data_IF_736711578382
#
_entry.id   IF_736711578382
#
_cell.length_a   1.000
_cell.length_b   1.000
_cell.length_c   1.000
_cell.angle_alpha   90.00
_cell.angle_beta   90.00
_cell.angle_gamma   90.00
#
_symmetry.space_group_name_H-M   'P 1'
#
loop_
_entity.id
_entity.type
_entity.pdbx_description
1 polymer ?
#
# COMPACT_ATOMS: atom_id res chain seq x y z
N UNK A 1 2.08 -11.19 1.37
CA UNK A 1 0.84 -10.97 1.19
C UNK A 1 1.16 -9.19 1.42
N UNK A 2 0.32 -8.60 0.47
CA UNK A 2 0.72 -6.90 0.70
C UNK A 2 -0.41 -6.00 0.55
N UNK A 3 -0.34 -5.16 1.34
CA UNK A 3 -1.40 -4.00 1.51
C UNK A 3 0.22 -2.42 1.22
N UNK A 4 -0.68 -1.49 0.48
CA UNK A 4 0.23 -0.77 0.21
C UNK A 4 -0.54 0.51 0.85
N UNK A 5 0.47 0.64 1.66
CA UNK A 5 -0.21 2.28 2.40
C UNK A 5 0.59 3.82 1.86
N UNK A 6 -0.28 5.01 1.87
CA UNK A 6 -0.04 5.41 0.92
C UNK A 6 -0.55 6.99 2.04
N UNK A 7 -0.41 7.74 2.67
CA UNK A 7 -0.86 8.66 3.87
C UNK A 7 0.31 8.91 4.34
N UNK A 8 0.29 10.52 4.33
CA UNK A 8 1.28 11.64 4.73
C UNK A 8 1.07 11.49 6.17
N UNK A 9 0.48 11.09 6.88
CA UNK A 9 0.38 10.73 8.40
C UNK A 9 -0.06 9.58 8.90
N UNK A 10 0.79 9.42 10.46
CA UNK A 10 0.84 7.59 10.49
C UNK A 10 -0.70 7.57 11.19
N UNK A 11 -1.57 7.74 11.10
CA UNK A 11 -3.34 7.26 11.45
C UNK A 11 -3.36 5.96 11.81
N UNK A 12 -2.85 5.58 12.56
CA UNK A 12 -2.94 4.19 13.24
C UNK A 12 -4.26 3.39 13.47
N UNK A 13 -5.40 4.20 12.59
CA UNK A 13 -6.44 3.45 12.36
C UNK A 13 -6.91 1.94 11.90
N UNK A 14 -6.26 2.36 10.64
CA UNK A 14 -6.86 1.92 9.12
C UNK A 14 -6.96 0.25 9.12
N UNK A 15 -5.73 -0.83 9.33
CA UNK A 15 -5.94 -1.88 9.73
C UNK A 15 -4.89 -1.66 11.57
N UNK A 16 -5.37 -2.77 12.42
CA UNK A 16 -5.03 -3.31 13.59
C UNK A 16 -4.06 -4.38 13.07
N UNK A 17 -2.70 -4.27 12.26
CA UNK A 17 -1.95 -4.99 11.95
C UNK A 17 -0.60 -4.98 13.08
N UNK A 18 -0.55 -6.32 13.73
CA UNK A 18 0.21 -5.89 14.63
C UNK A 18 2.18 -5.26 14.06
N UNK A 19 2.10 -4.36 15.05
CA UNK A 19 2.92 -3.67 14.61
C UNK A 19 4.32 -3.97 14.13
N UNK A 20 4.85 -5.47 14.67
CA UNK A 20 6.06 -5.97 15.07
C UNK A 20 6.71 -6.33 13.41
N UNK A 21 6.05 -6.50 12.50
CA UNK A 21 6.28 -6.90 10.59
C UNK A 21 6.54 -6.04 9.89
N UNK A 22 6.71 -5.07 10.32
CA UNK A 22 6.84 -3.64 8.90
C UNK A 22 8.43 -4.01 8.52
N UNK A 23 8.18 -3.82 7.52
CA UNK A 23 9.29 -3.74 6.06
C UNK A 23 9.32 -2.18 5.38
N UNK A 24 10.14 -1.63 5.84
CA UNK A 24 10.33 -0.28 5.29
C UNK A 24 11.01 -0.81 3.17
N UNK A 25 10.20 -0.31 2.18
CA UNK A 25 10.53 0.05 0.73
C UNK A 25 11.33 0.71 0.33
N UNK A 26 10.78 1.92 0.44
CA UNK A 26 11.21 3.14 -0.16
C UNK A 26 10.67 4.39 0.03
N UNK A 27 11.03 5.36 -0.26
CA UNK A 27 10.62 7.32 -0.44
C UNK A 27 10.20 7.56 -1.42
N UNK A 28 9.30 7.79 -1.58
CA UNK A 28 8.92 8.75 -3.52
C UNK A 28 8.09 10.13 -2.68
N UNK A 29 8.95 11.50 -3.56
CA UNK A 29 7.86 12.61 -3.45
C UNK A 29 7.04 12.67 -4.87
N UNK A 30 5.68 12.63 -4.77
CA UNK A 30 4.77 12.12 -6.37
C UNK A 30 4.87 13.40 -6.54
N UNK A 31 4.95 14.43 -6.23
CA UNK A 31 4.43 16.15 -6.42
C UNK A 31 5.73 16.88 -6.34
N UNK A 32 6.88 16.20 -6.80
CA UNK A 32 8.31 17.34 -6.98
C UNK A 32 8.31 18.61 -7.72
N UNK A 33 8.39 19.48 -6.96
CA UNK A 33 8.22 20.89 -7.30
C UNK A 33 6.74 21.80 -7.30
N UNK A 34 5.70 21.24 -7.02
CA UNK A 34 4.37 21.68 -6.68
C UNK A 34 4.00 21.55 -5.03
N UNK A 35 4.45 20.10 -4.30
CA UNK A 35 4.65 20.19 -2.85
C UNK A 35 6.13 19.15 -2.26
N UNK A 36 6.07 20.00 -1.10
CA UNK A 36 7.59 19.17 -0.55
C UNK A 36 6.43 17.48 0.08
N UNK A 37 5.40 17.20 -0.03
CA UNK A 37 5.03 15.60 -0.23
C UNK A 37 5.96 14.75 -0.06
N UNK A 38 6.24 13.90 0.46
CA UNK A 38 7.24 12.46 0.80
C UNK A 38 5.86 11.79 1.58
N UNK A 39 6.29 10.44 0.55
CA UNK A 39 5.41 9.39 0.51
C UNK A 39 6.47 7.83 1.74
N UNK A 40 6.36 7.42 2.07
CA UNK A 40 7.05 5.89 3.08
C UNK A 40 6.27 5.32 2.61
N UNK A 41 6.95 4.31 1.99
CA UNK A 41 6.32 3.13 1.42
C UNK A 41 6.75 2.05 2.40
N UNK A 42 5.64 1.13 3.14
CA UNK A 42 5.96 0.01 4.32
C UNK A 42 5.23 -1.29 3.11
N UNK A 43 5.92 -2.49 3.65
CA UNK A 43 5.26 -3.63 3.61
C UNK A 43 4.97 -4.17 4.81
N UNK A 44 3.80 -4.85 5.26
CA UNK A 44 3.08 -5.83 6.18
C UNK A 44 2.94 -7.04 5.66
N UNK A 45 3.38 -8.14 6.59
CA UNK A 45 2.81 -9.17 7.01
C UNK A 45 1.72 -8.91 7.41
N UNK A 46 0.44 -9.46 7.18
CA UNK A 46 -0.85 -9.69 7.72
C UNK A 46 -1.51 -10.79 7.84
N UNK A 47 -1.50 -11.22 9.62
CA UNK A 47 -1.76 -12.50 9.82
C UNK A 47 -3.15 -12.46 10.09
N UNK A 48 -3.78 -11.86 10.70
CA UNK A 48 -5.30 -11.46 10.80
C UNK A 48 -5.87 -10.53 10.14
N UNK A 49 -7.51 -10.73 9.74
CA UNK A 49 -7.96 -9.33 8.89
C UNK A 49 -9.24 -8.92 10.28
N UNK A 50 -9.16 -7.44 10.64
CA UNK A 50 -10.24 -7.52 11.25
C UNK A 50 -11.44 -6.90 10.09
N UNK A 51 -12.74 -7.33 10.04
CA UNK A 51 -13.47 -7.14 8.99
C UNK A 51 -14.11 -5.83 9.33
N UNK A 52 -14.09 -5.07 10.27
CA UNK A 52 -14.31 -3.70 10.85
C UNK A 52 -13.57 -2.31 9.83
N UNK A 53 -14.64 -1.69 8.97
CA UNK A 53 -13.79 -1.20 7.99
C UNK A 53 -14.55 0.32 7.76
N UNK A 54 -13.77 1.51 7.84
CA UNK A 54 -14.37 2.83 8.24
C UNK A 54 -14.78 3.19 7.10
N UNK A 55 -16.20 2.95 6.45
CA UNK A 55 -16.99 3.17 5.40
C UNK A 55 -16.56 4.62 4.75
N UNK A 56 -15.99 5.56 5.58
CA UNK A 56 -15.94 7.02 4.87
C UNK A 56 -14.64 7.14 4.32
N UNK A 57 -13.84 5.92 4.91
CA UNK A 57 -12.18 6.30 4.65
C UNK A 57 -12.33 4.91 4.03
N UNK A 58 -12.23 3.68 3.22
CA UNK A 58 -12.17 2.72 3.04
C UNK A 58 -13.46 2.48 2.26
N UNK A 59 -13.20 2.53 0.50
CA UNK A 59 -14.52 1.93 -0.39
C UNK A 59 -14.69 0.82 -0.07
N UNK A 60 -13.39 -0.29 -0.33
CA UNK A 60 -13.40 -1.63 -0.72
C UNK A 60 -12.12 -2.39 0.05
N UNK A 61 -12.03 -3.28 0.23
CA UNK A 61 -10.49 -4.20 0.70
C UNK A 61 -10.64 -5.66 -0.27
N UNK A 62 -9.84 -5.28 -1.11
CA UNK A 62 -9.24 -6.88 -2.08
C UNK A 62 -8.21 -7.35 -1.56
N UNK A 63 -8.28 -8.85 -1.51
CA UNK A 63 -6.59 -9.62 -1.62
C UNK A 63 -6.69 -10.04 -2.54
N UNK A 64 -5.53 -10.11 -3.28
CA UNK A 64 -5.08 -10.42 -4.51
C UNK A 64 -4.06 -11.29 -4.43
N UNK A 65 -3.84 -11.89 -5.43
CA UNK A 65 -2.50 -13.21 -5.37
C UNK A 65 -1.28 -12.50 -6.17
N UNK A 66 -0.31 -13.03 -6.12
CA UNK A 66 0.76 -12.30 -6.59
C UNK A 66 0.88 -11.81 -7.91
N UNK A 67 0.26 -13.26 -8.38
CA UNK A 67 0.71 -14.19 -9.71
C UNK A 67 -0.06 -12.73 -10.83
N UNK A 68 -1.48 -12.24 -9.95
CA UNK A 68 -2.79 -11.41 -10.51
C UNK A 68 -2.11 -9.59 -10.70
N UNK A 69 -1.18 -9.43 -10.10
CA UNK A 69 -0.81 -8.54 -9.73
C UNK A 69 -0.24 -7.60 -10.62
N UNK A 70 0.68 -8.43 -12.03
CA UNK A 70 0.77 -7.89 -13.07
C UNK A 70 0.34 -7.74 -14.27
N UNK A 71 -1.05 -8.48 -14.11
CA UNK A 71 -1.89 -8.59 -15.07
C UNK A 71 -3.03 -6.96 -14.25
N UNK A 72 -3.56 -6.84 -12.89
CA UNK A 72 -4.29 -5.30 -13.09
C UNK A 72 -2.94 -4.24 -13.07
N UNK A 73 -1.43 -4.17 -13.08
CA UNK A 73 -0.68 -2.88 -13.47
C UNK A 73 -0.90 -3.19 -15.17
N UNK A 74 -1.20 -4.13 -15.84
CA UNK A 74 -0.83 -4.01 -17.36
C UNK A 74 -2.09 -3.66 -17.93
N UNK A 75 -3.43 -4.15 -17.08
CA UNK A 75 -4.89 -3.77 -17.78
C UNK A 75 -4.74 -1.92 -16.94
N UNK A 76 -4.38 -1.45 -16.63
CA UNK A 76 -4.06 -0.10 -15.79
C UNK A 76 -5.29 0.02 -15.07
N UNK A 77 -5.77 -1.23 -14.10
CA UNK A 77 -7.02 -1.36 -13.34
C UNK A 77 -6.61 -0.57 -11.86
N UNK A 78 -5.30 0.21 -11.44
CA UNK A 78 -4.65 0.81 -10.65
C UNK A 78 -4.30 2.38 -11.45
N UNK A 79 -4.33 3.18 -10.75
CA UNK A 79 -4.03 4.57 -11.64
C UNK A 79 -3.37 5.64 -10.23
N UNK A 80 -3.38 4.72 -9.38
CA UNK A 80 -2.72 5.83 -7.87
C UNK A 80 -1.33 5.42 -8.39
N UNK A 81 -0.43 6.51 -8.84
CA UNK A 81 1.24 6.17 -8.99
C UNK A 81 1.91 5.64 -7.46
N UNK A 82 1.35 6.24 -6.48
CA UNK A 82 2.43 5.53 -5.14
C UNK A 82 1.82 4.43 -5.36
N UNK A 83 0.63 3.75 -5.28
CA UNK A 83 0.20 2.25 -4.94
C UNK A 83 1.08 1.69 -6.03
N UNK A 84 1.00 1.92 -7.10
CA UNK A 84 1.93 1.05 -8.72
C UNK A 84 3.13 1.05 -8.19
N UNK A 85 3.63 2.01 -7.68
CA UNK A 85 4.86 2.15 -7.37
C UNK A 85 5.16 0.66 -6.24
N UNK A 86 4.38 1.05 -5.08
CA UNK A 86 4.04 -0.31 -3.81
C UNK A 86 4.47 -1.66 -4.36
N UNK A 87 3.40 -1.47 -5.20
CA UNK A 87 3.10 -2.94 -5.55
C UNK A 87 4.36 -3.51 -6.96
N UNK A 88 5.10 -2.19 -7.45
CA UNK A 88 6.15 -2.84 -7.81
C UNK A 88 7.55 -2.99 -7.43
N UNK A 89 7.86 -2.36 -5.86
CA UNK A 89 8.51 -2.72 -4.78
C UNK A 89 8.63 -3.82 -4.23
N UNK A 90 7.39 -4.05 -4.31
CA UNK A 90 7.04 -5.15 -3.12
C UNK A 90 6.97 -6.70 -4.14
N UNK A 91 6.95 -6.86 -4.67
CA UNK A 91 6.93 -7.67 -5.56
C UNK A 91 8.08 -7.74 -6.06
N UNK A 92 9.58 -7.30 -6.04
CA UNK A 92 10.97 -6.86 -6.47
C UNK A 92 11.70 -6.98 -5.21
N UNK A 93 11.48 -6.83 -3.94
CA UNK A 93 12.39 -6.89 -3.15
C UNK A 93 11.43 -7.32 -1.31
N UNK A 94 10.34 -7.49 -1.65
CA UNK A 94 9.81 -8.10 -0.44
C UNK A 94 9.30 -9.62 -0.63
N UNK A 95 8.12 -9.55 -1.60
CA UNK A 95 7.88 -11.09 -1.58
C UNK A 95 8.72 -12.34 -2.44
#
# INVERSE_FOLDING_TARGET
>A
MLTLYSDQVPSYHKIHCPQEDLTYLCCYNPSNGMSDLKVHLFAAKVDTEITDIDKNEVHAKQWVPKENIFEILKENRTQCGVSILGLLYAIQFYL
#
